data_IF_065561579463
#
_entry.id   IF_065561579463
#
_cell.length_a   1.000
_cell.length_b   1.000
_cell.length_c   1.000
_cell.angle_alpha   90.00
_cell.angle_beta   90.00
_cell.angle_gamma   90.00
#
_symmetry.space_group_name_H-M   'P 1'
#
loop_
_entity.id
_entity.type
_entity.pdbx_description
1 polymer ?
#
# COMPACT_ATOMS: atom_id res chain seq x y z
N UNK A 1 -37.13 26.33 -12.56
CA UNK A 1 -36.77 24.82 -12.31
C UNK A 1 -35.24 24.73 -12.64
N UNK A 2 -34.52 24.94 -13.83
CA UNK A 2 -33.50 25.29 -14.25
C UNK A 2 -31.73 25.39 -13.22
N UNK A 3 -32.41 26.16 -12.27
CA UNK A 3 -31.08 26.70 -11.24
C UNK A 3 -31.35 25.49 -10.62
N UNK A 4 -32.04 25.02 -9.97
CA UNK A 4 -32.27 23.55 -9.10
C UNK A 4 -31.89 22.65 -9.28
N UNK A 5 -32.21 22.24 -10.67
CA UNK A 5 -31.45 21.22 -11.56
C UNK A 5 -29.94 21.23 -11.22
N UNK A 6 -29.39 22.07 -11.65
CA UNK A 6 -28.02 22.72 -11.73
C UNK A 6 -27.47 22.51 -10.67
N UNK A 7 -27.59 22.77 -9.56
CA UNK A 7 -27.37 22.59 -7.98
C UNK A 7 -27.07 21.55 -7.27
N UNK A 8 -28.01 20.50 -7.29
CA UNK A 8 -28.22 18.77 -7.41
C UNK A 8 -26.94 18.52 -8.27
N UNK A 9 -27.11 18.51 -9.27
CA UNK A 9 -26.15 18.18 -10.35
C UNK A 9 -24.60 18.32 -9.95
N UNK A 10 -24.62 19.86 -9.49
CA UNK A 10 -23.05 20.20 -8.89
C UNK A 10 -22.74 19.92 -7.48
N UNK A 11 -23.58 19.68 -6.81
CA UNK A 11 -23.60 18.85 -5.33
C UNK A 11 -23.30 17.22 -5.34
N UNK A 12 -23.85 16.56 -5.99
CA UNK A 12 -23.99 15.11 -6.29
C UNK A 12 -22.43 14.92 -6.88
N UNK A 13 -22.02 15.84 -7.88
CA UNK A 13 -20.59 15.94 -8.26
C UNK A 13 -19.29 15.99 -7.82
N UNK A 14 -19.53 17.11 -6.82
CA UNK A 14 -18.70 17.48 -5.81
C UNK A 14 -18.74 16.47 -4.74
N UNK A 15 -19.65 15.70 -4.39
CA UNK A 15 -19.48 14.51 -3.02
C UNK A 15 -19.07 13.05 -3.76
N UNK A 16 -19.13 13.02 -5.27
CA UNK A 16 -18.51 11.60 -6.21
C UNK A 16 -16.82 12.18 -6.16
N UNK A 17 -16.84 13.72 -6.36
CA UNK A 17 -14.96 14.23 -6.27
C UNK A 17 -14.49 13.48 -4.88
N UNK A 18 -15.25 13.64 -3.68
CA UNK A 18 -14.92 13.48 -2.41
C UNK A 18 -14.33 12.26 -1.82
N UNK A 19 -15.71 11.66 -2.36
CA UNK A 19 -15.21 10.03 -2.49
C UNK A 19 -14.14 9.29 -3.53
N UNK A 20 -14.24 9.89 -4.34
CA UNK A 20 -13.05 9.05 -5.30
C UNK A 20 -12.08 9.52 -4.46
N UNK A 21 -11.37 10.79 -3.98
CA UNK A 21 -10.37 11.35 -3.12
C UNK A 21 -9.86 10.27 -2.09
N UNK A 22 -10.85 10.34 -1.43
CA UNK A 22 -11.12 9.43 -0.60
C UNK A 22 -10.87 7.73 -0.39
N UNK A 23 -10.95 7.56 -1.44
CA UNK A 23 -10.88 5.79 -1.86
C UNK A 23 -9.20 5.97 -2.44
N UNK A 24 -9.14 7.03 -3.35
CA UNK A 24 -7.47 7.29 -3.70
C UNK A 24 -6.63 6.91 -2.65
N UNK A 25 -6.78 8.04 -1.58
CA UNK A 25 -5.95 8.10 -0.17
C UNK A 25 -5.90 7.47 0.60
N UNK A 26 -6.79 6.43 0.84
CA UNK A 26 -7.17 5.74 2.30
C UNK A 26 -7.47 4.30 1.50
N UNK A 27 -7.72 3.89 1.05
CA UNK A 27 -8.10 2.19 0.82
C UNK A 27 -7.34 1.90 0.20
N UNK A 28 -5.84 2.63 -1.45
CA UNK A 28 -5.30 1.71 -1.98
C UNK A 28 -4.32 1.50 -0.91
N UNK A 29 -3.40 2.16 0.25
CA UNK A 29 -2.40 2.19 0.91
C UNK A 29 -2.93 0.89 1.96
N UNK A 30 -3.87 0.86 2.43
CA UNK A 30 -3.67 -0.59 3.56
C UNK A 30 -3.29 -2.28 2.99
N UNK A 31 -3.92 -2.30 1.91
CA UNK A 31 -4.06 -3.53 1.54
C UNK A 31 -2.72 -3.90 0.35
N UNK A 32 -2.04 -2.64 0.18
CA UNK A 32 -0.53 -2.72 -0.52
C UNK A 32 0.50 -3.11 0.83
N UNK A 33 0.15 -1.97 1.68
CA UNK A 33 1.16 -2.40 3.06
C UNK A 33 0.98 -3.78 3.69
N UNK A 34 -0.01 -4.11 3.76
CA UNK A 34 -0.77 -5.59 4.51
C UNK A 34 0.09 -6.45 3.53
N UNK A 35 0.11 -6.83 1.68
CA UNK A 35 0.86 -7.29 0.98
C UNK A 35 2.51 -7.50 0.94
N UNK A 36 2.41 -6.13 1.19
CA UNK A 36 4.03 -6.37 1.53
C UNK A 36 4.64 -6.58 2.64
N UNK A 37 4.06 -6.66 3.33
CA UNK A 37 4.20 -7.27 5.10
C UNK A 37 4.19 -8.75 4.99
N UNK A 38 2.79 -8.91 4.61
CA UNK A 38 2.79 -10.80 4.36
C UNK A 38 4.12 -10.96 3.45
N UNK A 39 4.55 -10.40 2.27
CA UNK A 39 5.47 -10.51 1.40
C UNK A 39 6.89 -10.93 2.41
N UNK A 40 7.11 -9.67 3.30
CA UNK A 40 8.28 -9.69 4.20
C UNK A 40 8.32 -11.16 4.77
N UNK A 41 7.39 -10.94 5.86
CA UNK A 41 7.24 -12.27 6.81
C UNK A 41 7.29 -13.85 6.23
N UNK A 42 6.74 -14.07 4.94
CA UNK A 42 6.83 -14.79 3.93
C UNK A 42 8.57 -15.32 3.25
N UNK A 43 9.23 -14.31 3.05
CA UNK A 43 10.50 -14.21 2.56
C UNK A 43 11.51 -14.39 3.83
N UNK A 44 11.15 -14.04 4.71
CA UNK A 44 11.73 -14.17 6.37
C UNK A 44 11.22 -15.87 6.92
N UNK A 45 10.62 -16.60 6.19
CA UNK A 45 10.62 -18.10 6.14
C UNK A 45 9.79 -17.96 7.78
N UNK A 46 9.04 -17.28 8.32
CA UNK A 46 8.55 -17.52 9.77
C UNK A 46 7.41 -16.91 9.77
N UNK A 47 6.24 -16.94 8.28
CA UNK A 47 4.78 -15.98 8.24
C UNK A 47 4.11 -15.30 9.03
N UNK A 48 3.66 -15.45 9.81
CA UNK A 48 2.72 -14.52 10.86
C UNK A 48 3.57 -14.45 12.35
N UNK A 49 4.25 -15.66 13.02
CA UNK A 49 4.70 -15.22 14.11
C UNK A 49 6.06 -14.71 14.14
N UNK A 50 6.24 -13.71 12.90
CA UNK A 50 7.32 -12.96 13.03
C UNK A 50 6.90 -11.14 13.80
N UNK A 51 7.93 -11.27 14.70
CA UNK A 51 7.66 -9.71 14.90
C UNK A 51 8.61 -8.21 14.19
N UNK A 52 7.95 -7.75 14.14
CA UNK A 52 8.05 -6.60 13.46
C UNK A 52 9.03 -5.47 14.62
N UNK A 53 10.29 -5.43 14.27
CA UNK A 53 10.86 -4.50 15.14
C UNK A 53 10.78 -3.26 14.67
N UNK A 54 11.23 -2.55 13.27
CA UNK A 54 11.18 -1.57 13.15
C UNK A 54 10.29 -1.48 11.46
N UNK A 55 9.62 -0.53 11.18
CA UNK A 55 8.98 -0.45 9.93
C UNK A 55 9.56 1.15 9.55
N UNK A 56 10.01 1.00 7.85
CA UNK A 56 10.47 1.88 7.38
C UNK A 56 9.58 2.22 5.86
N UNK A 57 8.40 3.15 5.52
CA UNK A 57 7.55 2.93 4.22
C UNK A 57 7.89 4.08 3.87
N UNK A 58 8.52 4.21 2.60
CA UNK A 58 8.45 5.06 1.41
C UNK A 58 6.90 4.72 0.37
N UNK A 59 6.14 5.80 -0.19
CA UNK A 59 5.35 5.45 -1.24
C UNK A 59 5.56 6.76 -2.23
N UNK A 60 5.56 6.08 -3.11
CA UNK A 60 5.46 7.29 -4.31
C UNK A 60 4.05 6.57 -5.44
N UNK A 61 3.91 7.91 -6.36
CA UNK A 61 2.57 7.21 -7.04
C UNK A 61 2.52 6.09 -7.93
N UNK A 62 3.57 5.34 -8.61
CA UNK A 62 3.72 3.80 -8.81
C UNK A 62 4.18 2.54 -8.01
N UNK A 63 5.24 3.09 -7.07
CA UNK A 63 6.01 2.09 -6.14
C UNK A 63 6.00 2.36 -4.69
N UNK A 64 5.73 1.38 -4.30
CA UNK A 64 5.93 1.48 -2.46
C UNK A 64 7.20 0.68 -2.34
N UNK A 65 7.69 1.01 -1.24
CA UNK A 65 8.74 0.63 -0.71
C UNK A 65 8.73 0.58 0.54
N UNK A 66 8.67 -0.65 0.96
CA UNK A 66 8.51 -0.75 2.57
C UNK A 66 10.26 -1.62 3.16
N UNK A 67 10.76 -1.28 4.11
CA UNK A 67 11.50 -1.95 5.18
C UNK A 67 11.11 -1.95 5.82
N UNK A 68 11.35 -3.53 6.18
CA UNK A 68 11.34 -4.09 7.73
C UNK A 68 12.23 -4.89 8.09
N UNK A 69 12.20 -4.34 9.07
CA UNK A 69 13.00 -5.10 10.35
C UNK A 69 12.56 -6.00 11.35
N UNK A 70 12.83 -7.35 11.30
CA UNK A 70 12.56 -8.59 11.95
C UNK A 70 12.90 -9.54 12.79
N UNK A 71 12.56 -8.93 13.80
CA UNK A 71 13.33 -9.61 15.14
C UNK A 71 13.92 -10.92 15.15
N UNK A 72 14.91 -11.30 14.75
CA UNK A 72 15.88 -12.49 14.56
C UNK A 72 16.04 -13.05 13.28
N UNK A 73 15.39 -12.27 12.24
CA UNK A 73 15.79 -12.68 10.60
C UNK A 73 16.30 -11.29 9.68
N UNK A 74 16.98 -10.27 10.81
CA UNK A 74 17.36 -9.12 9.73
C UNK A 74 16.81 -8.48 9.17
N UNK A 75 17.06 -7.60 7.85
CA UNK A 75 16.45 -6.52 7.18
C UNK A 75 15.83 -7.10 5.78
N UNK A 76 14.62 -6.76 5.65
CA UNK A 76 14.37 -7.01 4.65
C UNK A 76 13.33 -5.69 3.76
N UNK A 77 14.05 -5.52 2.49
CA UNK A 77 13.68 -4.56 1.47
C UNK A 77 12.19 -5.39 0.73
N UNK A 78 10.93 -4.54 0.70
CA UNK A 78 10.14 -5.06 -0.14
C UNK A 78 9.76 -4.02 -1.11
N UNK A 79 9.71 -3.99 -2.69
CA UNK A 79 9.23 -3.04 -3.06
C UNK A 79 7.75 -3.81 -3.54
N UNK A 80 6.73 -3.43 -3.71
CA UNK A 80 5.59 -3.70 -4.21
C UNK A 80 5.15 -1.77 -5.55
N UNK A 81 5.30 -3.17 -6.80
CA UNK A 81 4.98 -1.67 -8.12
C UNK A 81 3.65 -2.27 -8.43
N UNK A 82 2.88 -0.87 -8.97
CA UNK A 82 1.72 -1.19 -9.51
C UNK A 82 2.06 -1.44 -11.04
N UNK A 83 1.32 -2.20 -11.99
CA UNK A 83 1.58 -2.21 -13.45
C UNK A 83 0.96 -1.31 -13.89
N UNK A 84 -0.22 -0.88 -13.64
CA UNK A 84 -0.55 0.27 -14.24
C UNK A 84 -1.42 1.51 -13.16
N UNK A 85 -1.85 2.30 -13.51
CA UNK A 85 -2.01 3.78 -12.92
C UNK A 85 -3.38 3.80 -12.64
N UNK A 86 -4.39 3.22 -12.71
CA UNK A 86 -5.66 2.90 -13.09
C UNK A 86 -6.55 2.10 -12.16
N UNK A 87 -5.82 0.93 -12.60
CA UNK A 87 -6.26 -0.24 -12.20
C UNK A 87 -5.18 -1.70 -12.42
N UNK A 88 -4.76 -2.25 -11.39
CA UNK A 88 -3.94 -3.43 -11.24
C UNK A 88 -3.17 -3.94 -10.21
N UNK A 89 -2.90 -5.39 -9.94
CA UNK A 89 -2.68 -5.85 -8.98
C UNK A 89 -1.25 -5.46 -8.77
N UNK A 90 -1.23 -5.07 -6.97
CA UNK A 90 0.49 -5.03 -7.25
C UNK A 90 1.23 -6.15 -6.36
N UNK A 91 2.73 -6.13 -7.70
CA UNK A 91 3.79 -7.19 -7.47
C UNK A 91 4.43 -7.15 -6.65
N UNK A 92 4.45 -7.40 -5.75
CA UNK A 92 5.72 -7.07 -4.46
C UNK A 92 6.83 -8.33 -4.25
N UNK A 93 7.88 -7.51 -4.29
CA UNK A 93 9.35 -8.43 -4.01
C UNK A 93 9.85 -8.24 -3.12
N UNK A 94 10.53 -8.80 -2.36
CA UNK A 94 11.03 -8.94 -1.20
C UNK A 94 12.71 -9.08 -1.61
N UNK A 95 13.48 -8.09 -1.04
CA UNK A 95 15.21 -8.64 -1.39
C UNK A 95 15.09 -8.39 0.22
N UNK A 96 16.27 -9.09 0.73
CA UNK A 96 16.79 -9.47 2.24
C UNK A 96 18.07 -9.57 2.26
N UNK A 97 18.93 -8.88 2.82
CA UNK A 97 20.26 -9.25 3.45
C UNK A 97 19.97 -9.83 4.55
N UNK A 98 19.86 -11.60 4.33
CA UNK A 98 19.44 -12.35 5.33
C UNK A 98 20.85 -12.42 6.78
N UNK A 99 20.86 -11.14 7.71
CA UNK A 99 21.92 -11.52 8.51
C UNK A 99 22.25 -12.98 9.15
N UNK A 100 23.39 -13.53 8.58
CA UNK A 100 24.20 -14.74 8.70
C UNK A 100 23.95 -14.61 10.56
N UNK A 101 23.20 -15.23 11.71
CA UNK A 101 23.60 -15.47 12.93
C UNK A 101 24.64 -14.67 13.75
#
# INVERSE_FOLDING_TARGET
>A
MKRRIFQWFTATLFVLCLCAIYANLLVDDAPVRAQALQTAKTAAGCGDKCKLDSFHGERGMLQMRGEYDIEGKGHWTVICRRAFIVGGEYKCTATGAAEPK
#
